data_IF_162923004960
#
_entry.id   IF_162923004960
#
_cell.length_a   1.000
_cell.length_b   1.000
_cell.length_c   1.000
_cell.angle_alpha   90.00
_cell.angle_beta   90.00
_cell.angle_gamma   90.00
#
_symmetry.space_group_name_H-M   'P 1'
#
loop_
_entity.id
_entity.type
_entity.pdbx_description
1 polymer ?
#
# COMPACT_ATOMS: atom_id res chain seq x y z
N UNK A 1 61.23 -40.09 14.89
CA UNK A 1 60.04 -41.07 14.28
C UNK A 1 59.25 -40.06 13.54
N UNK A 2 58.92 -40.25 12.10
CA UNK A 2 58.15 -39.53 11.10
C UNK A 2 56.66 -39.81 10.92
N UNK A 3 55.79 -39.03 10.82
CA UNK A 3 54.83 -39.02 10.05
C UNK A 3 54.02 -37.83 10.17
N UNK A 4 53.61 -36.84 9.27
CA UNK A 4 53.14 -37.34 8.03
C UNK A 4 51.11 -35.93 8.61
N UNK A 5 51.17 -35.16 8.01
CA UNK A 5 48.97 -34.87 7.63
C UNK A 5 48.95 -35.57 6.76
N UNK A 6 47.53 -35.68 6.94
CA UNK A 6 46.89 -34.74 6.16
C UNK A 6 45.07 -34.77 6.76
N UNK A 7 44.64 -33.13 6.43
CA UNK A 7 43.28 -32.72 5.69
C UNK A 7 41.78 -33.89 5.80
N UNK A 8 40.95 -33.58 6.94
CA UNK A 8 40.06 -32.81 6.01
C UNK A 8 39.05 -31.74 6.56
N UNK A 9 39.27 -30.28 6.67
CA UNK A 9 38.11 -29.79 6.30
C UNK A 9 36.61 -30.40 5.94
N UNK A 10 35.74 -30.97 6.63
CA UNK A 10 34.59 -30.79 6.25
C UNK A 10 33.82 -29.39 6.65
N UNK A 11 34.06 -28.42 5.27
CA UNK A 11 33.08 -27.81 4.43
C UNK A 11 31.46 -28.70 4.11
N UNK A 12 30.94 -28.43 5.69
CA UNK A 12 29.14 -28.68 4.90
C UNK A 12 29.02 -27.36 4.30
N UNK A 13 29.43 -28.14 2.32
CA UNK A 13 28.38 -27.57 1.38
C UNK A 13 26.98 -26.92 1.31
N UNK A 14 27.05 -25.59 2.27
CA UNK A 14 25.30 -24.91 2.41
C UNK A 14 24.93 -25.48 0.34
N UNK A 15 23.95 -26.33 0.51
CA UNK A 15 23.17 -26.03 -1.17
C UNK A 15 23.36 -24.45 -1.40
N UNK A 16 23.94 -24.26 -2.57
CA UNK A 16 23.98 -22.97 -3.28
C UNK A 16 22.59 -23.68 -4.37
N UNK A 17 21.25 -23.01 -3.76
CA UNK A 17 20.81 -23.60 -5.16
C UNK A 17 18.55 -23.36 -4.02
N UNK A 18 18.33 -21.94 -4.25
CA UNK A 18 17.14 -21.70 -3.97
C UNK A 18 17.17 -19.98 -3.35
N UNK A 19 17.65 -19.37 -3.00
CA UNK A 19 17.87 -18.19 -2.18
C UNK A 19 17.73 -16.83 -3.43
N UNK A 20 18.84 -17.01 -4.41
CA UNK A 20 18.58 -16.03 -5.62
C UNK A 20 17.67 -16.09 -5.96
N UNK A 21 16.62 -16.99 -6.59
CA UNK A 21 15.47 -16.40 -7.67
C UNK A 21 14.11 -15.73 -6.79
N UNK A 22 13.81 -15.60 -5.81
CA UNK A 22 12.82 -14.88 -4.67
C UNK A 22 13.02 -13.25 -4.78
N UNK A 23 14.24 -12.89 -4.71
CA UNK A 23 14.27 -11.39 -4.62
C UNK A 23 14.19 -10.72 -6.38
N UNK A 24 14.80 -11.42 -7.33
CA UNK A 24 14.33 -11.22 -8.88
C UNK A 24 12.94 -11.49 -9.03
N UNK A 25 12.28 -11.83 -8.70
CA UNK A 25 11.08 -12.54 -9.13
C UNK A 25 10.32 -11.32 -8.54
N UNK A 26 10.51 -10.84 -7.23
CA UNK A 26 9.66 -9.44 -7.02
C UNK A 26 10.50 -8.61 -7.66
N UNK A 27 11.34 -8.32 -7.93
CA UNK A 27 11.70 -6.83 -8.60
C UNK A 27 11.28 -7.18 -9.41
N UNK A 28 10.98 -8.19 -10.84
CA UNK A 28 11.11 -7.88 -11.98
C UNK A 28 8.94 -7.70 -11.89
N UNK A 29 8.69 -8.47 -11.28
CA UNK A 29 6.83 -8.22 -11.03
C UNK A 29 6.74 -7.01 -10.57
N UNK A 30 7.66 -5.55 -9.97
CA UNK A 30 7.32 -4.34 -9.51
C UNK A 30 7.63 -3.75 -11.20
N UNK A 31 8.74 -4.26 -11.19
CA UNK A 31 8.77 -3.26 -12.77
C UNK A 31 8.22 -3.53 -13.75
N UNK A 32 7.19 -4.85 -13.94
CA UNK A 32 6.08 -4.75 -14.54
C UNK A 32 4.91 -4.06 -14.04
N UNK A 33 4.83 -3.63 -12.75
CA UNK A 33 3.24 -2.57 -12.36
C UNK A 33 3.63 -1.29 -12.86
N UNK A 34 5.38 -1.07 -12.53
CA UNK A 34 5.64 0.43 -12.57
C UNK A 34 5.38 0.28 -14.43
N UNK A 35 5.63 -0.19 -15.32
CA UNK A 35 5.68 -0.26 -16.41
C UNK A 35 4.37 -0.38 -17.19
N UNK A 36 3.64 -1.04 -16.65
CA UNK A 36 2.11 -1.09 -16.95
C UNK A 36 1.23 0.54 -16.52
N UNK A 37 1.45 0.69 -15.24
CA UNK A 37 1.05 2.20 -14.90
C UNK A 37 2.00 3.79 -15.83
N UNK A 38 3.01 3.09 -16.21
CA UNK A 38 3.30 4.45 -16.55
C UNK A 38 2.82 4.26 -18.56
N UNK A 39 2.59 3.22 -19.04
CA UNK A 39 1.17 2.84 -20.16
C UNK A 39 0.36 3.09 -19.81
N UNK A 40 -0.12 3.06 -18.91
CA UNK A 40 -1.42 3.45 -18.21
C UNK A 40 -1.55 5.08 -18.59
N UNK A 41 -1.30 5.64 -18.00
CA UNK A 41 -0.71 6.82 -17.79
C UNK A 41 -0.59 7.52 -19.03
N UNK A 42 0.60 7.05 -19.97
CA UNK A 42 0.24 7.79 -21.16
C UNK A 42 -0.62 7.85 -21.84
N UNK A 43 -2.11 6.85 -21.79
CA UNK A 43 -3.25 6.47 -22.67
C UNK A 43 -4.15 7.69 -21.89
N UNK A 44 -4.49 7.51 -20.87
CA UNK A 44 -5.05 8.69 -20.20
C UNK A 44 -4.40 10.26 -20.32
N UNK A 45 -3.19 10.47 -20.13
CA UNK A 45 -2.75 11.83 -20.78
C UNK A 45 -3.25 12.08 -22.42
N UNK A 46 -3.32 11.05 -22.95
CA UNK A 46 -3.98 11.09 -24.79
C UNK A 46 -5.16 11.19 -24.47
N UNK A 47 -5.89 10.74 -23.93
CA UNK A 47 -7.39 11.14 -24.11
C UNK A 47 -7.81 12.32 -23.35
N UNK A 48 -7.07 13.23 -22.14
CA UNK A 48 -7.41 14.09 -21.38
C UNK A 48 -6.91 15.45 -22.71
N UNK A 49 -6.10 15.16 -23.31
CA UNK A 49 -5.01 16.03 -24.49
C UNK A 49 -6.46 16.11 -25.26
N UNK A 50 -7.10 14.88 -25.58
CA UNK A 50 -7.38 15.11 -26.87
C UNK A 50 -9.03 15.53 -26.48
N UNK A 51 -9.47 14.98 -25.42
CA UNK A 51 -10.67 15.94 -25.00
C UNK A 51 -10.17 17.52 -24.75
N UNK A 52 -9.23 18.57 -24.27
CA UNK A 52 -9.11 19.89 -24.05
C UNK A 52 -9.02 20.44 -25.90
N UNK A 53 -7.95 19.88 -26.52
CA UNK A 53 -8.19 19.63 -27.78
C UNK A 53 -9.40 20.30 -28.35
N UNK A 54 -10.69 18.73 -27.89
CA UNK A 54 -11.98 19.21 -29.03
C UNK A 54 -12.77 20.32 -28.13
N UNK A 55 -12.61 20.67 -27.03
CA UNK A 55 -13.45 21.60 -25.66
C UNK A 55 -12.92 23.36 -26.48
N UNK A 56 -11.39 23.24 -27.04
CA UNK A 56 -10.95 24.41 -27.45
C UNK A 56 -11.17 24.70 -28.85
N UNK A 57 -11.42 23.65 -29.67
CA UNK A 57 -11.99 23.85 -31.02
C UNK A 57 -13.73 23.79 -30.94
N UNK A 58 -14.21 23.52 -30.01
CA UNK A 58 -15.91 23.67 -29.92
C UNK A 58 -15.91 25.18 -29.62
N UNK A 59 -15.06 25.74 -28.54
CA UNK A 59 -14.52 27.42 -28.04
C UNK A 59 -14.68 27.94 -29.06
N UNK A 60 -13.72 27.88 -29.93
CA UNK A 60 -13.22 28.86 -31.46
C UNK A 60 -13.95 28.59 -32.20
N UNK A 61 -14.70 27.44 -33.08
CA UNK A 61 -15.19 27.31 -33.87
C UNK A 61 -16.59 28.17 -34.14
N UNK A 62 -17.21 28.54 -32.88
CA UNK A 62 -18.84 29.32 -32.96
C UNK A 62 -18.54 30.48 -33.59
N UNK A 63 -17.11 30.98 -33.44
CA UNK A 63 -17.00 32.64 -33.21
C UNK A 63 -16.53 32.81 -34.82
N UNK A 64 -15.98 31.47 -35.53
CA UNK A 64 -14.88 31.78 -36.58
C UNK A 64 -15.97 30.97 -37.86
N UNK A 65 -16.63 30.06 -37.34
CA UNK A 65 -18.15 29.37 -38.51
C UNK A 65 -18.80 30.88 -38.69
N UNK A 66 -18.87 31.73 -38.02
CA UNK A 66 -19.76 33.32 -38.63
C UNK A 66 -19.01 33.72 -39.24
N UNK A 67 -17.79 33.94 -39.34
CA UNK A 67 -17.12 34.97 -40.30
C UNK A 67 -16.19 33.62 -41.53
N UNK A 68 -16.54 32.71 -41.67
CA UNK A 68 -15.83 31.83 -42.38
C UNK A 68 -17.30 30.41 -42.72
N UNK A 69 -17.89 30.73 -43.32
CA UNK A 69 -19.32 29.54 -43.74
C UNK A 69 -18.87 28.38 -44.01
N UNK A 70 -17.97 28.65 -44.71
CA UNK A 70 -17.10 27.27 -45.76
C UNK A 70 -16.05 26.54 -45.10
N UNK A 71 -16.11 26.83 -44.24
CA UNK A 71 -14.65 25.97 -43.20
C UNK A 71 -15.60 24.86 -42.38
N UNK A 72 -17.07 25.18 -42.48
CA UNK A 72 -17.58 24.08 -41.77
C UNK A 72 -17.31 22.75 -41.71
N UNK A 73 -17.31 21.94 -43.15
CA UNK A 73 -16.57 20.65 -42.97
C UNK A 73 -15.34 20.19 -42.64
N UNK A 74 -14.15 21.62 -42.76
CA UNK A 74 -12.99 20.89 -42.11
C UNK A 74 -13.07 21.06 -40.47
N UNK A 75 -14.01 21.71 -39.96
CA UNK A 75 -14.08 21.61 -38.56
C UNK A 75 -15.19 20.94 -38.06
N UNK A 76 -15.83 20.35 -38.97
CA UNK A 76 -16.89 18.90 -38.58
C UNK A 76 -15.55 17.17 -38.78
N UNK A 77 -14.80 17.41 -39.45
CA UNK A 77 -13.81 16.39 -39.71
C UNK A 77 -13.14 16.55 -38.63
N UNK A 78 -12.52 17.93 -38.20
CA UNK A 78 -11.25 17.60 -37.39
C UNK A 78 -12.52 17.68 -35.81
N UNK A 79 -13.01 18.01 -35.59
CA UNK A 79 -13.73 17.32 -34.41
C UNK A 79 -14.29 15.57 -34.03
N UNK A 80 -14.34 15.23 -35.77
CA UNK A 80 -14.75 13.70 -35.59
C UNK A 80 -13.34 13.06 -35.10
N UNK A 81 -12.67 13.50 -35.76
CA UNK A 81 -11.46 12.86 -35.47
C UNK A 81 -10.50 12.92 -34.09
N UNK A 82 -10.77 14.60 -33.96
CA UNK A 82 -10.77 14.19 -32.08
C UNK A 82 -11.42 13.09 -31.08
N UNK A 83 -12.70 13.52 -31.30
CA UNK A 83 -13.54 12.33 -30.90
C UNK A 83 -13.12 10.74 -31.45
N UNK A 84 -12.34 10.63 -31.82
CA UNK A 84 -12.32 9.28 -32.28
C UNK A 84 -10.87 8.95 -31.79
N UNK A 85 -10.28 10.39 -31.49
CA UNK A 85 -8.49 9.61 -30.48
C UNK A 85 -8.98 9.42 -29.12
N UNK A 86 -9.89 10.37 -28.80
CA UNK A 86 -10.39 10.27 -27.54
C UNK A 86 -11.26 9.20 -27.05
N UNK A 87 -12.01 8.44 -27.97
CA UNK A 87 -12.74 7.09 -27.77
C UNK A 87 -11.30 6.41 -27.74
N UNK A 88 -10.45 6.28 -28.93
CA UNK A 88 -9.52 5.00 -28.72
C UNK A 88 -8.23 5.30 -27.82
N UNK A 89 -8.17 6.32 -27.25
CA UNK A 89 -7.35 6.30 -26.36
C UNK A 89 -8.24 5.78 -24.96
N UNK A 90 -9.26 6.21 -24.54
CA UNK A 90 -10.51 5.82 -23.56
C UNK A 90 -10.31 4.35 -23.62
N UNK A 91 -10.74 3.78 -24.50
CA UNK A 91 -10.38 2.33 -24.60
C UNK A 91 -9.28 1.32 -24.45
N UNK A 92 -8.03 2.60 -24.72
CA UNK A 92 -6.83 1.53 -24.62
C UNK A 92 -6.44 1.40 -22.75
N UNK A 93 -6.99 2.69 -22.92
CA UNK A 93 -6.46 2.96 -20.70
C UNK A 93 -7.77 2.11 -20.19
N UNK A 94 -9.04 1.82 -20.42
CA UNK A 94 -9.50 0.50 -20.29
C UNK A 94 -8.92 -1.08 -20.22
N UNK A 95 -8.65 -1.17 -21.56
CA UNK A 95 -7.61 -2.11 -21.32
C UNK A 95 -6.33 -2.41 -20.27
N UNK A 96 -5.58 -1.12 -20.42
CA UNK A 96 -4.55 -1.10 -20.30
C UNK A 96 -4.97 -0.97 -18.07
N UNK A 97 -5.66 -0.42 -17.69
CA UNK A 97 -5.89 -0.82 -16.72
C UNK A 97 -6.28 -2.35 -15.73
N UNK A 98 -6.97 -2.85 -16.81
CA UNK A 98 -6.93 -4.40 -16.20
C UNK A 98 -5.70 -5.45 -16.49
N UNK A 99 -4.18 -4.95 -17.09
CA UNK A 99 -3.10 -5.10 -17.25
C UNK A 99 -2.48 -4.73 -15.77
N UNK A 100 -3.13 -3.25 -15.51
CA UNK A 100 -2.06 -3.35 -13.73
C UNK A 100 -2.81 -4.23 -13.00
N UNK A 101 -3.99 -4.22 -13.20
CA UNK A 101 -4.40 -5.21 -11.93
C UNK A 101 -3.85 -6.24 -12.28
N UNK A 102 -3.42 -6.79 -12.86
CA UNK A 102 -2.96 -8.29 -13.14
C UNK A 102 -1.58 -8.45 -12.77
N UNK A 103 -0.48 -7.26 -13.16
CA UNK A 103 0.39 -7.10 -13.11
C UNK A 103 0.54 -6.68 -11.59
N UNK A 104 -0.92 -6.37 -10.78
CA UNK A 104 -0.26 -5.77 -9.28
C UNK A 104 -0.65 -7.07 -8.33
N UNK A 105 -1.71 -7.94 -9.01
CA UNK A 105 -1.53 -9.67 -8.72
C UNK A 105 -0.82 -10.26 -8.39
N UNK A 106 0.16 -10.51 -9.81
CA UNK A 106 1.40 -10.71 -9.86
C UNK A 106 2.21 -10.62 -9.17
N UNK A 107 2.57 -9.53 -8.76
CA UNK A 107 3.69 -8.41 -7.66
C UNK A 107 3.44 -9.02 -6.16
N UNK A 108 1.87 -8.92 -6.03
CA UNK A 108 1.70 -9.12 -4.55
C UNK A 108 2.24 -10.75 -4.49
N UNK A 109 1.27 -11.77 -5.40
CA UNK A 109 2.13 -13.30 -5.14
C UNK A 109 3.18 -13.51 -4.96
N UNK A 110 4.47 -12.69 -6.13
CA UNK A 110 5.56 -12.80 -5.49
C UNK A 110 6.14 -12.49 -4.34
N UNK A 111 5.66 -11.25 -3.72
CA UNK A 111 6.01 -10.92 -2.21
C UNK A 111 5.09 -12.19 -1.24
N UNK A 112 4.53 -12.42 -1.56
CA UNK A 112 3.97 -13.97 -0.78
C UNK A 112 4.68 -14.74 -0.30
N UNK A 113 5.55 -15.83 -1.56
CA UNK A 113 5.89 -16.45 -1.98
C UNK A 113 7.47 -16.36 -1.43
N UNK A 114 8.13 -14.41 -1.55
CA UNK A 114 9.24 -14.58 -0.78
C UNK A 114 9.38 -14.26 0.47
N UNK A 115 8.29 -14.76 1.01
CA UNK A 115 7.83 -14.72 2.47
C UNK A 115 8.15 -15.99 2.63
N UNK A 116 7.87 -17.23 2.40
CA UNK A 116 7.43 -18.19 2.72
C UNK A 116 8.91 -19.27 3.09
N UNK A 117 9.75 -18.95 2.29
CA UNK A 117 10.99 -19.50 3.16
C UNK A 117 11.47 -18.95 4.77
N UNK A 118 11.03 -17.67 4.75
CA UNK A 118 11.13 -16.88 5.93
C UNK A 118 10.36 -17.93 7.23
N UNK A 119 8.90 -17.99 6.97
CA UNK A 119 7.87 -18.41 8.10
C UNK A 119 8.69 -20.00 8.10
N UNK A 120 8.85 -20.65 7.40
CA UNK A 120 9.67 -21.92 7.11
C UNK A 120 10.80 -22.60 7.95
N UNK A 121 11.54 -21.83 8.13
CA UNK A 121 12.68 -20.91 9.22
C UNK A 121 12.47 -20.82 10.09
N UNK A 122 11.67 -20.04 10.89
CA UNK A 122 11.48 -19.79 11.54
C UNK A 122 10.48 -21.01 12.43
N UNK A 123 9.62 -21.54 11.46
CA UNK A 123 8.95 -22.46 12.13
C UNK A 123 9.46 -23.88 12.70
N UNK A 124 10.72 -24.32 11.77
CA UNK A 124 12.08 -25.05 12.00
C UNK A 124 12.56 -25.30 13.27
N UNK A 125 12.92 -23.77 13.69
CA UNK A 125 14.00 -23.25 14.23
C UNK A 125 13.36 -23.08 15.88
N UNK A 126 11.71 -23.29 15.86
CA UNK A 126 10.50 -23.00 17.26
C UNK A 126 10.36 -24.35 17.62
N UNK A 127 10.07 -25.52 16.29
CA UNK A 127 10.32 -27.10 16.23
C UNK A 127 11.62 -27.71 16.91
N UNK A 128 12.67 -27.16 16.44
CA UNK A 128 13.84 -27.31 17.28
C UNK A 128 13.96 -26.87 18.77
N UNK A 129 13.52 -25.64 19.23
CA UNK A 129 13.68 -24.85 20.28
C UNK A 129 12.66 -26.14 21.43
N UNK A 130 11.31 -26.62 20.72
CA UNK A 130 9.85 -27.14 21.71
C UNK A 130 10.86 -28.69 22.22
N UNK A 131 11.18 -29.36 20.65
CA UNK A 131 12.03 -30.24 20.98
C UNK A 131 13.29 -30.61 22.15
N UNK A 132 14.16 -29.38 22.25
CA UNK A 132 15.24 -28.94 23.24
C UNK A 132 14.12 -29.27 24.83
N UNK A 133 13.64 -28.16 24.77
CA UNK A 133 12.99 -27.46 26.01
C UNK A 133 12.31 -28.78 26.59
N UNK A 134 12.02 -30.04 25.50
CA UNK A 134 10.61 -31.47 26.28
C UNK A 134 12.03 -32.39 26.50
N UNK A 135 13.28 -32.39 25.89
CA UNK A 135 14.41 -33.40 26.27
C UNK A 135 14.97 -32.63 27.96
N UNK A 136 15.40 -31.57 27.86
CA UNK A 136 15.88 -30.54 28.84
C UNK A 136 14.93 -30.95 30.31
N UNK A 137 13.38 -30.97 29.75
CA UNK A 137 12.48 -31.06 31.00
C UNK A 137 12.60 -32.43 31.14
N UNK A 138 12.61 -33.47 30.57
CA UNK A 138 12.66 -34.89 30.81
C UNK A 138 13.75 -35.06 31.22
N UNK A 139 14.53 -34.54 31.13
CA UNK A 139 15.94 -34.70 31.67
C UNK A 139 15.79 -34.20 33.48
N UNK A 140 15.64 -33.24 33.45
CA UNK A 140 15.24 -32.29 34.92
C UNK A 140 14.29 -33.65 35.57
N UNK A 141 13.15 -33.97 34.85
CA UNK A 141 12.18 -34.86 36.13
C UNK A 141 13.36 -36.10 36.10
N UNK A 142 13.93 -36.17 35.28
CA UNK A 142 14.92 -37.64 35.74
C UNK A 142 15.93 -37.44 36.91
N UNK A 143 16.18 -36.30 36.56
CA UNK A 143 17.15 -35.65 37.52
C UNK A 143 16.80 -35.72 39.39
N UNK A 144 17.10 -37.34 39.92
CA UNK A 144 17.33 -36.89 41.78
C UNK A 144 18.13 -36.26 42.05
N UNK A 145 18.55 -34.82 42.42
CA UNK A 145 19.31 -34.21 42.51
C UNK A 145 18.31 -33.51 43.80
N UNK A 146 19.76 -33.54 44.90
CA UNK A 146 19.95 -32.58 45.93
C UNK A 146 18.88 -31.55 46.05
N UNK A 147 17.95 -31.28 46.54
CA UNK A 147 17.46 -29.91 46.96
C UNK A 147 18.45 -29.30 47.10
N UNK A 148 18.65 -27.90 46.38
CA UNK A 148 19.50 -26.97 46.99
C UNK A 148 18.93 -25.80 47.19
N UNK A 149 18.61 -24.96 48.60
CA UNK A 149 18.22 -24.30 49.24
C UNK A 149 18.51 -22.96 47.90
N UNK A 150 16.97 -22.01 47.79
CA UNK A 150 17.47 -20.89 47.09
C UNK A 150 18.83 -20.07 47.59
N UNK A 151 19.18 -19.65 48.97
CA UNK A 151 20.15 -19.02 49.00
C UNK A 151 21.62 -20.16 48.75
N UNK A 152 21.58 -20.82 48.88
CA UNK A 152 22.87 -22.08 48.13
C UNK A 152 22.81 -22.09 47.13
N UNK A 153 22.04 -21.97 46.36
CA UNK A 153 21.88 -21.61 44.78
C UNK A 153 22.42 -20.28 44.37
N UNK A 154 21.99 -19.21 44.84
CA UNK A 154 22.35 -17.40 44.56
C UNK A 154 23.25 -17.57 45.19
N UNK A 155 24.38 -18.58 46.30
CA UNK A 155 25.40 -18.42 46.83
C UNK A 155 26.63 -19.29 45.83
N UNK A 156 26.12 -20.05 45.19
CA UNK A 156 27.19 -20.60 44.20
C UNK A 156 26.46 -20.05 42.18
N UNK A 157 25.54 -19.65 42.31
CA UNK A 157 25.72 -18.56 41.23
C UNK A 157 26.83 -17.77 41.21
N UNK A 158 26.55 -16.55 42.76
CA UNK A 158 26.82 -15.66 42.64
C UNK A 158 28.69 -16.11 42.99
N UNK A 159 28.98 -17.50 43.31
CA UNK A 159 30.74 -17.43 43.52
C UNK A 159 30.94 -17.98 42.09
N UNK A 160 30.46 -18.48 40.94
CA UNK A 160 30.61 -18.60 39.85
C UNK A 160 30.60 -17.56 38.79
N UNK A 161 29.84 -16.63 39.24
CA UNK A 161 29.82 -15.26 38.60
C UNK A 161 30.96 -14.58 38.73
N UNK A 162 31.73 -14.33 40.23
CA UNK A 162 32.72 -13.71 40.74
C UNK A 162 34.13 -14.70 39.73
N UNK A 163 33.99 -16.20 39.58
CA UNK A 163 35.26 -16.78 39.13
C UNK A 163 35.43 -16.64 37.83
N UNK A 164 34.29 -16.71 37.13
CA UNK A 164 34.00 -16.73 35.63
C UNK A 164 33.89 -15.00 35.06
N UNK A 165 34.25 -13.94 35.28
CA UNK A 165 34.50 -12.47 35.39
C UNK A 165 32.95 -12.08 34.64
N UNK A 166 31.68 -12.65 35.09
CA UNK A 166 30.47 -12.07 34.08
C UNK A 166 29.70 -13.07 34.26
N UNK A 167 29.01 -13.49 34.77
CA UNK A 167 26.96 -13.87 34.77
C UNK A 167 26.24 -12.55 35.31
N UNK A 168 25.67 -12.14 34.20
CA UNK A 168 24.56 -11.40 34.31
C UNK A 168 23.61 -11.47 35.46
N UNK A 169 23.43 -10.61 35.96
CA UNK A 169 22.66 -10.91 37.17
C UNK A 169 21.02 -10.16 37.05
N UNK A 170 20.06 -11.09 36.77
CA UNK A 170 18.97 -11.16 36.25
C UNK A 170 18.03 -10.04 36.81
N UNK A 171 18.36 -9.16 36.76
CA UNK A 171 17.56 -7.60 37.59
C UNK A 171 17.20 -6.98 36.69
N UNK A 172 17.39 -7.19 35.29
CA UNK A 172 16.75 -6.39 34.20
C UNK A 172 15.32 -6.92 33.64
N UNK A 173 14.36 -6.18 33.12
CA UNK A 173 12.82 -6.80 32.95
C UNK A 173 13.18 -8.26 32.15
N UNK A 174 12.57 -9.54 32.33
CA UNK A 174 12.67 -9.96 31.81
C UNK A 174 11.45 -10.26 30.58
N UNK A 175 12.36 -9.73 29.08
CA UNK A 175 11.68 -9.06 28.38
C UNK A 175 10.87 -10.87 28.01
N UNK A 176 10.15 -10.95 26.72
CA UNK A 176 8.99 -12.01 26.73
C UNK A 176 10.48 -13.17 26.26
N UNK A 177 10.06 -14.93 26.22
CA UNK A 177 10.98 -15.90 26.32
C UNK A 177 11.07 -15.48 24.91
N UNK A 178 12.26 -16.58 24.27
CA UNK A 178 12.25 -16.35 23.12
C UNK A 178 11.54 -17.34 22.19
N UNK A 179 10.71 -18.45 22.93
CA UNK A 179 9.71 -18.93 22.11
C UNK A 179 8.72 -18.36 21.89
N UNK A 180 8.35 -17.21 22.98
CA UNK A 180 6.81 -16.22 22.66
C UNK A 180 7.34 -15.44 21.23
N UNK A 181 8.74 -14.84 21.52
CA UNK A 181 8.93 -13.78 20.02
C UNK A 181 9.26 -14.84 18.78
N UNK A 182 9.69 -15.96 18.59
CA UNK A 182 9.45 -16.58 17.59
C UNK A 182 8.05 -17.33 17.25
N UNK A 183 7.07 -17.74 17.68
CA UNK A 183 5.70 -17.47 17.40
C UNK A 183 5.22 -16.58 17.41
N UNK A 184 5.30 -15.46 17.68
CA UNK A 184 5.03 -13.77 17.21
C UNK A 184 5.56 -13.51 15.83
N UNK A 185 7.02 -13.71 15.28
CA UNK A 185 7.58 -13.79 14.25
C UNK A 185 6.75 -14.79 12.91
N UNK A 186 6.84 -15.85 13.62
CA UNK A 186 5.58 -17.04 12.81
C UNK A 186 4.25 -16.22 11.94
N UNK A 187 3.67 -15.93 13.19
CA UNK A 187 2.33 -15.53 13.00
C UNK A 187 2.34 -14.28 12.17
N UNK A 188 3.15 -13.61 12.31
CA UNK A 188 3.14 -12.05 11.87
C UNK A 188 3.29 -12.61 10.20
N UNK A 189 4.66 -13.24 10.07
CA UNK A 189 4.26 -13.44 8.65
C UNK A 189 3.87 -14.49 7.47
N UNK A 190 2.82 -15.59 8.91
CA UNK A 190 1.72 -16.33 8.51
C UNK A 190 0.78 -15.20 8.10
N UNK A 191 0.40 -14.21 8.74
CA UNK A 191 -0.73 -13.18 8.38
C UNK A 191 -0.30 -12.58 7.43
N UNK A 192 0.65 -11.56 6.93
CA UNK A 192 1.65 -10.97 5.83
C UNK A 192 1.00 -12.34 4.73
N UNK A 193 1.34 -13.21 4.68
CA UNK A 193 1.33 -13.83 3.22
C UNK A 193 -0.24 -13.92 3.03
N UNK A 194 -0.98 -14.45 3.89
CA UNK A 194 -2.05 -14.54 3.90
C UNK A 194 -2.91 -13.73 3.54
N UNK A 195 -2.69 -12.35 3.79
CA UNK A 195 -3.10 -11.09 3.41
C UNK A 195 -2.91 -10.61 2.02
N UNK A 196 -1.39 -11.13 1.78
CA UNK A 196 -0.72 -10.68 0.06
C UNK A 196 -1.55 -11.86 -0.64
N UNK A 197 -2.06 -12.71 -0.44
CA UNK A 197 -2.79 -13.80 -1.09
C UNK A 197 -3.95 -13.40 -1.41
N UNK A 198 -4.94 -13.13 -0.16
CA UNK A 198 -6.53 -12.29 -0.64
C UNK A 198 -6.13 -11.43 -1.51
N UNK A 199 -5.37 -10.26 -0.89
CA UNK A 199 -5.25 -9.34 -2.13
C UNK A 199 -5.02 -9.50 -3.51
N UNK A 200 -4.43 -10.28 -3.80
CA UNK A 200 -3.58 -11.20 -5.22
C UNK A 200 -5.08 -11.85 -5.82
N UNK A 201 -5.75 -12.19 -4.95
CA UNK A 201 -7.19 -12.91 -5.32
C UNK A 201 -8.34 -12.21 -5.55
N UNK A 202 -7.91 -10.74 -5.07
CA UNK A 202 -8.50 -9.90 -5.63
C UNK A 202 -9.95 -9.38 -4.38
N UNK A 203 -9.76 -10.13 -3.42
CA UNK A 203 -10.64 -10.13 -2.19
C UNK A 203 -10.10 -9.45 -1.10
N UNK A 204 -11.17 -8.82 -0.50
CA UNK A 204 -10.75 -7.84 0.93
C UNK A 204 -10.57 -8.56 1.74
N UNK A 205 -8.89 -8.48 2.17
CA UNK A 205 -8.63 -9.10 4.14
C UNK A 205 -9.56 -8.35 5.12
N UNK A 206 -10.30 -7.59 5.18
CA UNK A 206 -10.85 -6.98 6.04
C UNK A 206 -11.57 -7.91 7.32
N UNK A 207 -12.62 -8.90 6.22
CA UNK A 207 -12.81 -10.02 7.89
C UNK A 207 -11.67 -10.87 8.29
N UNK A 208 -10.93 -11.09 7.69
CA UNK A 208 -9.42 -12.04 8.60
C UNK A 208 -9.19 -10.92 9.43
N UNK A 209 -8.79 -9.88 9.12
CA UNK A 209 -8.17 -8.74 10.10
C UNK A 209 -9.09 -8.49 11.32
N UNK A 210 -10.47 -8.28 11.41
CA UNK A 210 -11.69 -8.23 12.25
C UNK A 210 -11.36 -9.97 12.99
N UNK A 211 -11.16 -10.92 12.21
CA UNK A 211 -11.01 -12.56 12.86
C UNK A 211 -9.89 -12.22 14.18
N UNK A 212 -8.76 -11.54 13.73
CA UNK A 212 -7.64 -12.17 14.19
C UNK A 212 -7.40 -10.79 15.50
N UNK A 213 -8.83 -9.57 15.44
CA UNK A 213 -8.29 -8.67 16.36
C UNK A 213 -7.30 -7.69 16.48
N UNK A 214 -6.40 -7.93 15.04
CA UNK A 214 -5.43 -7.04 14.45
C UNK A 214 -5.83 -5.53 13.65
N UNK A 215 -5.32 -4.77 14.35
CA UNK A 215 -4.88 -3.39 13.59
C UNK A 215 -4.75 -3.57 12.32
N UNK A 216 -5.14 -3.01 11.14
CA UNK A 216 -4.31 -2.62 9.79
C UNK A 216 -3.16 -2.48 9.92
N UNK A 217 -2.79 -1.24 10.65
CA UNK A 217 -1.50 -0.95 10.71
C UNK A 217 -0.05 -2.11 11.29
N UNK A 218 -0.87 -3.27 11.56
CA UNK A 218 0.16 -4.24 11.74
C UNK A 218 -0.02 -5.58 11.17
N UNK A 219 -0.81 -5.33 10.46
CA UNK A 219 -1.29 -6.55 9.54
C UNK A 219 -0.90 -6.34 7.54
N UNK A 220 -1.05 -5.32 7.29
CA UNK A 220 -0.57 -5.01 6.26
C UNK A 220 0.55 -4.78 5.92
N UNK A 221 1.37 -5.41 4.93
CA UNK A 221 3.02 -5.48 5.26
C UNK A 221 3.12 -3.99 4.02
N UNK A 222 4.72 -3.78 3.74
CA UNK A 222 4.91 -2.09 3.19
C UNK A 222 4.62 -2.04 2.03
N UNK A 223 5.17 -3.39 0.86
CA UNK A 223 4.72 -2.99 -0.27
C UNK A 223 3.05 -2.85 -0.46
N UNK A 224 1.95 -3.14 0.51
CA UNK A 224 0.66 -2.25 0.76
C UNK A 224 0.46 -1.07 1.51
N UNK A 225 1.65 -0.64 2.24
CA UNK A 225 1.15 0.48 2.80
C UNK A 225 2.56 1.35 2.93
N UNK A 226 2.36 2.44 2.43
CA UNK A 226 3.24 3.28 2.89
C UNK A 226 3.63 4.42 1.61
N UNK A 227 4.45 5.45 1.79
CA UNK A 227 4.97 6.05 0.46
C UNK A 227 6.21 5.18 -0.85
N UNK A 228 5.67 3.98 -0.65
CA UNK A 228 6.37 3.12 -1.59
C UNK A 228 5.65 2.23 -2.10
N UNK A 229 3.87 2.36 -1.54
CA UNK A 229 3.46 0.94 -1.81
C UNK A 229 2.70 0.93 -3.27
N UNK A 230 3.02 -0.13 -3.92
CA UNK A 230 2.43 -0.45 -5.45
C UNK A 230 1.28 -1.03 -5.68
N UNK A 231 0.91 -1.02 -4.65
CA UNK A 231 -0.79 -2.08 -4.41
C UNK A 231 -1.50 -1.15 -3.25
N UNK A 232 -2.21 -0.25 -3.98
CA UNK A 232 -3.08 0.42 -2.73
C UNK A 232 -4.33 -0.67 -2.14
N UNK A 233 -3.65 -0.43 -0.86
CA UNK A 233 -4.99 -1.21 -0.04
C UNK A 233 -6.53 -1.20 -0.34
N UNK A 234 -7.25 -2.15 0.12
CA UNK A 234 -8.69 -1.81 -0.67
C UNK A 234 -9.37 -1.40 0.45
N UNK A 235 -8.71 -0.72 1.29
CA UNK A 235 -9.30 0.51 2.59
C UNK A 235 -9.20 1.78 1.69
N UNK A 236 -7.65 2.01 1.40
CA UNK A 236 -7.88 2.85 0.32
C UNK A 236 -8.52 3.51 -1.26
N UNK A 237 -8.67 1.76 -1.55
CA UNK A 237 -9.33 1.91 -2.38
C UNK A 237 -11.15 2.39 -2.29
N UNK A 238 -11.61 1.96 -1.30
CA UNK A 238 -12.46 1.97 -0.62
C UNK A 238 -12.69 3.54 -0.30
N UNK A 239 -11.94 4.32 0.18
CA UNK A 239 -11.62 5.64 0.08
C UNK A 239 -11.69 6.78 -0.75
N UNK A 240 -11.33 5.84 -1.88
CA UNK A 240 -10.85 6.40 -3.28
C UNK A 240 -12.63 6.66 -4.16
N UNK A 241 -12.96 4.81 -3.95
CA UNK A 241 -14.37 5.29 -4.34
C UNK A 241 -15.25 5.86 -3.16
N UNK A 242 -14.87 6.01 -2.08
CA UNK A 242 -16.14 7.02 -1.33
C UNK A 242 -16.13 8.54 -1.70
N UNK A 243 -15.15 9.14 -2.23
CA UNK A 243 -14.73 9.95 -2.49
C UNK A 243 -15.17 10.32 -3.99
N UNK A 244 -15.07 9.75 -4.69
CA UNK A 244 -16.11 9.34 -6.42
C UNK A 244 -17.16 9.90 -5.95
N UNK A 245 -17.80 8.72 -5.28
CA UNK A 245 -19.20 8.88 -4.77
C UNK A 245 -19.66 9.80 -4.48
N UNK A 246 -19.08 10.94 -3.70
CA UNK A 246 -19.40 12.17 -3.03
C UNK A 246 -18.96 13.09 -4.17
N UNK A 247 -17.98 13.33 -4.66
CA UNK A 247 -18.05 13.98 -6.11
C UNK A 247 -19.06 13.67 -6.42
N UNK A 248 -19.59 12.66 -7.17
CA UNK A 248 -20.79 12.63 -7.77
C UNK A 248 -21.68 13.28 -7.89
N UNK A 249 -22.35 12.66 -6.43
CA UNK A 249 -23.08 12.85 -5.87
C UNK A 249 -23.25 14.53 -5.58
N UNK A 250 -22.67 15.29 -5.43
CA UNK A 250 -22.42 17.05 -5.74
C UNK A 250 -22.57 17.69 -6.70
N UNK A 251 -21.77 17.03 -7.76
CA UNK A 251 -22.37 17.59 -9.22
C UNK A 251 -23.74 17.01 -9.23
N UNK A 252 -24.09 15.96 -9.28
CA UNK A 252 -25.31 15.70 -9.53
C UNK A 252 -26.75 16.88 -8.78
N UNK A 253 -26.44 17.29 -7.70
CA UNK A 253 -26.93 17.93 -6.33
C UNK A 253 -26.62 19.25 -7.38
N UNK A 254 -25.91 19.94 -7.36
CA UNK A 254 -25.64 20.92 -8.37
C UNK A 254 -26.43 21.18 -9.69
N UNK A 255 -26.90 20.44 -10.27
CA UNK A 255 -26.55 20.22 -11.22
C UNK A 255 -28.86 20.51 -10.64
N UNK A 256 -29.12 19.42 -9.97
CA UNK A 256 -30.47 19.32 -9.81
C UNK A 256 -31.06 20.87 -9.04
N UNK A 257 -30.54 21.24 -8.38
CA UNK A 257 -31.11 22.53 -7.37
C UNK A 257 -31.25 23.58 -7.87
N UNK A 258 -31.22 24.06 -9.20
CA UNK A 258 -32.32 25.17 -9.71
C UNK A 258 -33.37 24.61 -10.26
N UNK A 259 -32.96 23.34 -10.67
CA UNK A 259 -35.08 22.90 -10.95
C UNK A 259 -35.46 22.49 -9.48
N UNK A 260 -34.71 22.22 -8.65
CA UNK A 260 -35.55 22.15 -7.28
C UNK A 260 -35.99 23.65 -7.03
N UNK A 261 -35.43 24.44 -6.67
CA UNK A 261 -35.42 25.82 -6.56
C UNK A 261 -36.88 26.72 -7.03
N UNK A 262 -36.82 26.34 -8.27
CA UNK A 262 -38.28 27.12 -8.99
C UNK A 262 -39.52 26.31 -9.17
N UNK A 263 -39.59 24.73 -8.28
CA UNK A 263 -40.43 24.23 -8.36
C UNK A 263 -40.68 24.10 -7.12
N UNK A 264 -40.27 25.12 -5.69
CA UNK A 264 -40.60 24.82 -4.37
C UNK A 264 -41.35 26.46 -4.73
N UNK A 265 -40.39 27.53 -5.66
CA UNK A 265 -40.84 28.67 -6.15
C UNK A 265 -42.36 29.27 -5.93
N UNK A 266 -42.91 28.02 -7.21
CA UNK A 266 -44.04 28.21 -7.84
C UNK A 266 -44.86 27.11 -6.76
N UNK A 267 -44.77 26.51 -6.16
CA UNK A 267 -45.43 25.95 -4.37
C UNK A 267 -45.17 26.91 -3.65
N UNK A 268 -44.39 27.78 -2.85
CA UNK A 268 -44.78 29.26 -2.31
C UNK A 268 -45.32 29.92 -2.75
N UNK A 269 -45.63 30.46 -4.16
CA UNK A 269 -46.10 31.49 -4.49
C UNK A 269 -47.71 30.87 -4.62
N UNK A 270 -48.20 29.47 -4.56
CA UNK A 270 -49.47 29.12 -4.34
C UNK A 270 -50.03 29.04 -3.02
N UNK A 271 -49.16 28.70 -2.35
CA UNK A 271 -49.65 28.68 -0.94
C UNK A 271 -49.57 30.11 -0.52
N UNK A 272 -49.10 31.19 -0.44
CA UNK A 272 -48.81 32.65 -0.14
C UNK A 272 -48.31 32.68 0.84
N UNK A 273 -46.83 32.39 1.12
CA UNK A 273 -45.93 31.89 1.68
C UNK A 273 -45.03 32.82 1.68
N UNK A 274 -44.94 33.96 2.85
CA UNK A 274 -44.31 35.16 2.49
C UNK A 274 -42.60 34.61 3.09
N UNK A 275 -42.68 33.58 3.73
CA UNK A 275 -41.60 32.79 4.24
C UNK A 275 -41.12 31.79 4.21
N UNK A 276 -40.71 30.95 2.88
CA UNK A 276 -40.38 29.90 3.12
C UNK A 276 -39.28 29.37 3.33
N UNK A 277 -38.65 28.62 4.14
CA UNK A 277 -37.65 28.42 5.26
C UNK A 277 -36.98 27.77 4.66
N UNK A 278 -38.15 26.39 3.34
CA UNK A 278 -37.16 25.25 2.60
C UNK A 278 -36.84 26.11 1.61
N UNK A 279 -37.23 27.27 0.83
CA UNK A 279 -36.50 27.84 -0.38
C UNK A 279 -35.23 28.86 0.28
N UNK A 280 -35.43 29.33 1.81
CA UNK A 280 -34.24 30.20 1.87
C UNK A 280 -32.90 29.04 1.76
N UNK A 281 -33.16 27.69 2.56
CA UNK A 281 -32.24 26.87 2.86
C UNK A 281 -31.94 26.40 1.81
N UNK A 282 -32.86 26.02 0.22
CA UNK A 282 -32.63 25.59 -0.73
C UNK A 282 -31.14 27.00 -1.62
N UNK A 283 -31.45 27.61 -1.21
CA UNK A 283 -30.58 29.02 -1.94
C UNK A 283 -29.33 28.76 -1.37
N UNK A 284 -29.56 28.94 0.14
CA UNK A 284 -28.18 28.88 0.68
C UNK A 284 -27.41 27.88 0.49
N UNK A 285 -28.09 26.47 0.14
CA UNK A 285 -27.08 25.52 -0.95
C UNK A 285 -26.53 25.87 -2.32
N UNK A 286 -27.32 26.60 -2.58
CA UNK A 286 -26.56 26.86 -4.14
C UNK A 286 -25.31 27.58 -4.12
N UNK A 287 -25.00 28.30 -3.02
CA UNK A 287 -23.68 28.72 -2.19
C UNK A 287 -22.55 28.01 -1.53
N UNK A 288 -23.17 27.23 -1.11
CA UNK A 288 -22.34 25.85 -0.38
C UNK A 288 -22.01 24.91 -1.05
N UNK A 289 -22.62 24.47 -2.24
CA UNK A 289 -22.15 23.26 -3.05
C UNK A 289 -21.00 23.10 -3.81
N UNK A 290 -20.93 24.73 -4.53
CA UNK A 290 -19.61 24.54 -5.28
C UNK A 290 -18.23 24.61 -4.60
N UNK A 291 -18.33 24.75 -3.39
CA UNK A 291 -17.14 25.09 -2.18
C UNK A 291 -17.01 23.37 -1.77
N UNK A 292 -18.15 22.77 -1.44
CA UNK A 292 -17.78 21.71 -0.76
C UNK A 292 -17.34 20.46 -2.12
N UNK A 293 -17.95 20.98 -3.52
CA UNK A 293 -17.40 20.12 -4.45
C UNK A 293 -15.95 20.38 -5.13
N UNK A 294 -15.36 21.74 -4.73
CA UNK A 294 -14.15 22.13 -4.46
C UNK A 294 -12.95 21.15 -3.48
N UNK A 295 -13.69 21.06 -2.48
CA UNK A 295 -12.91 20.57 -1.28
C UNK A 295 -13.30 18.97 -1.53
N UNK A 296 -14.35 18.54 -1.95
CA UNK A 296 -14.29 17.05 -2.19
C UNK A 296 -13.41 16.51 -3.48
N UNK A 297 -13.08 17.25 -4.53
CA UNK A 297 -12.30 17.36 -5.58
C UNK A 297 -10.86 17.30 -5.27
N UNK A 298 -10.62 18.27 -4.08
CA UNK A 298 -8.84 18.12 -3.80
C UNK A 298 -8.79 17.29 -3.14
N UNK A 299 -9.91 17.02 -2.01
CA UNK A 299 -9.87 15.96 -0.84
C UNK A 299 -9.55 14.47 -2.09
N UNK A 300 -9.78 14.18 -3.23
CA UNK A 300 -10.06 13.28 -4.22
C UNK A 300 -8.59 13.19 -5.00
N UNK A 301 -8.47 14.42 -5.64
CA UNK A 301 -6.87 14.68 -6.24
C UNK A 301 -5.69 14.42 -5.19
N UNK A 302 -5.77 14.65 -3.43
CA UNK A 302 -4.80 14.03 -2.91
C UNK A 302 -4.74 12.91 -2.32
N UNK A 303 -5.97 11.95 -2.55
CA UNK A 303 -5.87 10.62 -2.34
C UNK A 303 -4.99 10.03 -4.21
N UNK A 304 -5.98 10.15 -5.06
CA UNK A 304 -5.17 9.91 -5.92
C UNK A 304 -3.23 10.08 -6.27
N UNK A 305 -3.07 11.30 -6.16
CA UNK A 305 -1.98 11.77 -5.93
C UNK A 305 -1.17 10.33 -5.18
N UNK A 306 -1.63 10.50 -3.23
CA UNK A 306 -1.10 9.47 -2.68
C UNK A 306 -0.97 8.05 -3.03
N UNK A 307 -1.89 7.87 -3.97
CA UNK A 307 -1.46 6.09 -5.22
C UNK A 307 -0.59 6.67 -6.27
N UNK A 308 -0.48 7.53 -6.33
CA UNK A 308 0.40 7.63 -7.75
C UNK A 308 2.18 7.98 -7.33
N UNK A 309 1.93 8.55 -6.07
CA UNK A 309 3.51 9.19 -5.82
C UNK A 309 4.20 7.94 -5.00
N UNK A 310 3.88 6.83 -4.97
CA UNK A 310 4.55 5.88 -4.43
C UNK A 310 6.19 5.36 -5.30
N UNK A 311 6.12 6.16 -6.64
CA UNK A 311 7.53 5.85 -7.39
C UNK A 311 8.40 6.92 -7.74
N UNK A 312 7.77 8.46 -7.30
CA UNK A 312 8.54 9.15 -7.37
C UNK A 312 9.93 9.85 -6.38
N UNK A 313 9.62 9.19 -5.17
CA UNK A 313 10.43 9.83 -4.39
C UNK A 313 11.77 9.05 -4.39
N UNK A 314 11.96 8.17 -5.01
CA UNK A 314 13.17 7.26 -4.40
C UNK A 314 15.06 7.79 -5.08
N UNK A 315 15.03 9.00 -6.13
CA UNK A 315 15.98 9.27 -6.63
C UNK A 315 16.52 10.56 -6.66
N UNK A 316 15.98 11.31 -5.95
CA UNK A 316 16.52 12.92 -5.58
C UNK A 316 17.18 12.43 -4.02
N UNK A 317 18.00 12.46 -3.80
CA UNK A 317 19.16 12.57 -2.22
C UNK A 317 20.33 11.92 -2.68
N UNK A 318 21.27 11.93 -3.76
CA UNK A 318 22.89 11.32 -3.82
C UNK A 318 23.03 12.52 -4.52
N UNK A 319 23.97 13.16 -3.68
CA UNK A 319 24.87 14.37 -3.73
C UNK A 319 24.77 15.65 -2.69
N UNK A 320 25.42 15.46 -2.05
CA UNK A 320 26.39 17.03 -1.10
C UNK A 320 27.12 16.07 -0.22
N UNK A 321 28.51 15.88 -0.97
CA UNK A 321 29.56 15.79 0.16
C UNK A 321 30.37 16.93 -0.75
N UNK A 322 30.21 17.98 0.32
CA UNK A 322 30.84 19.26 -0.34
C UNK A 322 32.13 18.78 0.99
N UNK A 323 33.38 19.23 0.15
CA UNK A 323 34.77 19.38 1.24
C UNK A 323 35.07 20.19 2.93
N UNK A 324 35.21 19.22 3.31
CA UNK A 324 35.48 20.15 4.89
C UNK A 324 36.62 21.05 5.01
N UNK A 325 36.47 21.75 5.43
CA UNK A 325 37.66 23.79 5.40
C UNK A 325 38.29 22.85 6.72
N UNK A 326 39.61 22.86 6.85
CA UNK A 326 40.69 23.25 7.70
C UNK A 326 40.10 23.86 8.72
N UNK A 327 40.24 23.46 9.95
CA UNK A 327 40.52 25.13 11.24
C UNK A 327 41.68 24.89 10.80
N UNK A 328 42.18 25.96 11.02
CA UNK A 328 43.26 26.93 11.45
C UNK A 328 42.85 28.11 12.39
N UNK A 329 43.74 27.13 13.85
CA UNK A 329 44.25 28.26 14.64
C UNK A 329 44.67 27.40 15.54
#
# INVERSE_FOLDING_TARGET
MTKDSPDTATTESRPEGGLDAAPDAVARARAEVEAARETLGRWESEQATAQAELEALRERSGAALLDDPGSLDEVAGTISRLESRSMLAGKAAEAQRLRVMVAEAEYLAAEADALEPDLAAVEAALAEHDAKTARLLAQLERHEGRYISRQEHDRVVSQIAWQTGGVHSPGGEVGPPRSARMRNRARKLQRHITVLRELAAGRDPEPLLREWRTMAAEAYPDCVRGAGALVPTPAFLRSVDHARRRVDELEQAIEDLPARVEARRGLADQEGAVEDAHLQWLRARETELPRELAEARAHLAALESAGRGAGEGADRGAGLVGPSPALAR
#
